data_IF_083836907976
#
_entry.id   IF_083836907976
#
_cell.length_a   1.000
_cell.length_b   1.000
_cell.length_c   1.000
_cell.angle_alpha   90.00
_cell.angle_beta   90.00
_cell.angle_gamma   90.00
#
_symmetry.space_group_name_H-M   'P 1'
#
loop_
_entity.id
_entity.type
_entity.pdbx_description
1 polymer ?
#
# COMPACT_ATOMS: atom_id res chain seq x y z
N UNK A 1 -0.89 -5.73 -17.59
CA UNK A 1 -0.70 -4.78 -17.46
C UNK A 1 0.77 -4.50 -16.20
N UNK A 2 1.77 -4.65 -17.21
CA UNK A 2 3.23 -4.51 -16.52
C UNK A 2 3.91 -3.45 -15.77
N UNK A 3 3.10 -2.69 -15.68
CA UNK A 3 3.44 -1.17 -15.21
C UNK A 3 2.73 -0.76 -13.84
N UNK A 4 1.77 -1.66 -13.72
CA UNK A 4 0.68 -1.67 -12.52
C UNK A 4 1.29 -2.66 -10.97
N UNK A 5 1.22 -1.93 -10.16
CA UNK A 5 1.01 -2.57 -8.77
C UNK A 5 -0.02 -2.09 -7.69
N UNK A 6 -0.17 -3.65 -6.68
CA UNK A 6 -1.25 -2.81 -5.98
C UNK A 6 -0.96 -3.19 -4.78
N UNK A 7 -0.63 -2.39 -3.96
CA UNK A 7 -0.47 -2.96 -2.09
C UNK A 7 -1.96 -2.85 -1.67
N UNK A 8 -1.41 -3.02 -0.42
CA UNK A 8 -2.64 -3.72 0.33
C UNK A 8 -2.23 -2.50 2.13
N UNK A 9 -2.89 -2.05 2.49
CA UNK A 9 -2.74 -1.21 4.04
C UNK A 9 -3.45 -2.39 4.72
N UNK A 10 -2.86 -2.35 6.11
CA UNK A 10 -3.14 -3.33 6.96
C UNK A 10 -4.56 -3.70 7.81
N UNK A 11 -5.27 -2.89 7.01
CA UNK A 11 -7.07 -2.44 7.92
C UNK A 11 -7.59 -3.70 7.13
N UNK A 12 -7.51 -3.81 5.74
CA UNK A 12 -8.68 -4.85 5.33
C UNK A 12 -7.63 -5.28 3.94
N UNK A 13 -7.16 -6.18 4.40
CA UNK A 13 -6.19 -7.51 3.28
C UNK A 13 -7.03 -8.11 2.29
N UNK A 14 -7.72 -8.72 2.82
CA UNK A 14 -8.87 -9.12 1.94
C UNK A 14 -9.89 -8.62 0.61
N UNK A 15 -9.94 -7.58 0.91
CA UNK A 15 -10.01 -6.73 0.08
C UNK A 15 -9.22 -5.95 -0.93
N UNK A 16 -7.98 -5.96 -0.74
CA UNK A 16 -7.02 -5.59 -2.13
C UNK A 16 -6.74 -7.08 -2.46
N UNK A 17 -6.93 -8.06 -1.34
CA UNK A 17 -6.64 -9.55 -2.55
C UNK A 17 -8.06 -10.23 -3.75
N UNK A 18 -9.16 -9.31 -3.22
CA UNK A 18 -9.83 -9.55 -4.54
C UNK A 18 -9.50 -8.56 -5.21
N UNK A 19 -9.52 -7.50 -5.16
CA UNK A 19 -8.99 -6.43 -6.10
C UNK A 19 -7.72 -7.13 -7.07
N UNK A 20 -6.88 -7.87 -6.64
CA UNK A 20 -5.72 -8.09 -7.48
C UNK A 20 -5.78 -9.27 -8.04
N UNK A 21 -7.02 -10.05 -7.38
CA UNK A 21 -7.31 -11.31 -7.79
C UNK A 21 -8.50 -11.52 -9.32
N UNK A 22 -9.19 -10.11 -9.53
CA UNK A 22 -9.72 -9.66 -10.52
C UNK A 22 -8.69 -9.24 -11.80
N UNK A 23 -8.06 -8.26 -11.45
CA UNK A 23 -6.80 -7.87 -11.80
C UNK A 23 -5.92 -9.04 -12.90
N UNK A 24 -5.76 -10.29 -12.02
CA UNK A 24 -5.06 -11.13 -12.80
C UNK A 24 -3.11 -11.15 -12.09
N UNK A 25 -3.38 -10.32 -10.74
CA UNK A 25 -2.04 -9.98 -10.72
C UNK A 25 -1.45 -10.21 -9.03
N UNK A 26 -0.32 -9.92 -8.99
CA UNK A 26 0.06 -10.64 -7.25
C UNK A 26 0.10 -8.91 -6.31
N UNK A 27 -0.32 -9.00 -5.07
CA UNK A 27 -0.22 -8.21 -4.46
C UNK A 27 1.39 -7.46 -4.12
N UNK A 28 1.86 -6.38 -4.07
CA UNK A 28 2.82 -5.56 -3.90
C UNK A 28 3.53 -6.51 -2.88
N UNK A 29 4.75 -6.43 -3.16
CA UNK A 29 5.66 -7.23 -1.75
C UNK A 29 6.00 -5.85 -1.07
N UNK A 30 5.29 -5.65 -0.13
CA UNK A 30 5.80 -4.55 1.33
C UNK A 30 5.97 -5.39 2.36
N UNK A 31 6.24 -4.84 3.55
CA UNK A 31 6.17 -5.14 5.00
C UNK A 31 6.41 -4.09 6.16
N UNK A 32 5.04 -4.01 6.68
CA UNK A 32 4.43 -3.26 7.47
C UNK A 32 4.80 -3.63 8.52
N UNK A 33 5.38 -2.52 9.38
CA UNK A 33 5.81 -2.62 10.70
C UNK A 33 4.73 -1.81 11.31
N UNK A 34 4.49 -2.03 12.75
CA UNK A 34 3.73 -0.87 14.05
C UNK A 34 4.56 -1.49 15.30
N UNK A 35 4.80 -0.26 15.35
CA UNK A 35 5.95 -0.26 16.90
C UNK A 35 5.16 -0.26 18.59
N UNK A 36 5.07 -0.55 19.35
CA UNK A 36 4.13 -0.71 20.55
C UNK A 36 4.20 0.86 21.43
N UNK A 37 5.15 2.09 20.30
CA UNK A 37 4.41 3.77 20.84
C UNK A 37 3.84 4.13 19.28
N UNK A 38 3.37 3.52 18.67
CA UNK A 38 2.45 3.51 17.73
C UNK A 38 3.29 3.93 16.43
N UNK A 39 4.33 3.91 15.88
CA UNK A 39 5.31 4.51 15.16
C UNK A 39 4.80 3.08 14.01
N UNK A 40 4.78 3.50 12.81
CA UNK A 40 4.33 2.93 11.48
C UNK A 40 5.59 3.04 10.88
N UNK A 41 6.21 1.31 10.02
CA UNK A 41 7.30 1.31 9.32
C UNK A 41 6.60 0.94 8.13
N UNK A 42 7.12 1.15 6.77
CA UNK A 42 6.77 0.51 5.69
C UNK A 42 8.27 0.05 4.88
N UNK A 43 8.66 -0.91 4.66
CA UNK A 43 9.94 -1.11 3.53
C UNK A 43 9.16 -1.95 2.25
N UNK A 44 9.49 -0.93 0.87
CA UNK A 44 8.74 -1.84 -0.10
C UNK A 44 10.16 -2.94 -0.72
N UNK A 45 9.80 -4.11 -1.06
CA UNK A 45 10.54 -4.74 -0.96
C UNK A 45 10.64 -5.50 -2.78
N UNK A 46 10.04 -5.05 -3.24
CA UNK A 46 10.13 -4.93 -4.71
C UNK A 46 10.08 -3.42 -5.70
N UNK A 47 10.55 -4.31 -7.00
CA UNK A 47 11.13 -2.86 -7.65
C UNK A 47 9.81 -1.94 -8.31
N UNK A 48 9.38 -0.69 -8.05
CA UNK A 48 8.34 0.07 -8.00
C UNK A 48 8.77 0.76 -9.34
N UNK A 49 10.04 1.13 -9.26
CA UNK A 49 10.42 2.29 -10.10
C UNK A 49 9.37 2.46 -11.68
N UNK A 50 8.85 3.88 -11.70
CA UNK A 50 8.18 4.27 -12.82
C UNK A 50 7.15 3.93 -13.29
N UNK A 51 6.98 2.63 -11.87
CA UNK A 51 5.23 2.30 -12.24
C UNK A 51 4.26 2.71 -11.57
N UNK A 52 2.54 2.70 -12.21
CA UNK A 52 1.68 3.28 -11.14
C UNK A 52 1.18 1.86 -9.86
N UNK A 53 1.19 2.81 -8.88
CA UNK A 53 0.98 1.97 -7.59
C UNK A 53 -0.10 2.63 -7.24
N UNK A 54 -1.30 1.39 -6.63
CA UNK A 54 -2.19 1.49 -6.21
C UNK A 54 -2.49 0.93 -4.81
N UNK A 55 -2.69 2.03 -3.72
CA UNK A 55 -2.38 1.57 -2.39
C UNK A 55 -4.18 1.41 -1.68
N UNK A 56 -4.48 0.43 -1.61
CA UNK A 56 -5.94 0.12 -1.05
C UNK A 56 -5.83 -0.32 0.36
N UNK A 57 -6.54 0.51 1.17
CA UNK A 57 -6.69 1.15 2.87
C UNK A 57 -7.92 1.38 2.68
N UNK A 58 -8.60 0.80 3.67
CA UNK A 58 -9.52 1.16 4.31
C UNK A 58 -9.35 2.60 5.65
N UNK A 59 -10.40 3.57 6.11
CA UNK A 59 -9.98 4.47 6.68
C UNK A 59 -10.84 4.13 8.06
N UNK A 60 -11.58 2.93 8.06
CA UNK A 60 -12.40 2.86 9.47
C UNK A 60 -11.70 2.39 10.46
N UNK A 61 -12.18 2.79 11.22
CA UNK A 61 -11.56 2.62 13.00
C UNK A 61 -10.35 1.51 13.44
N UNK A 62 -9.45 1.55 13.19
CA UNK A 62 -8.89 3.54 13.78
C UNK A 62 -8.59 4.08 12.85
N UNK A 63 -9.03 4.79 12.66
CA UNK A 63 -9.02 6.16 11.24
C UNK A 63 -7.66 6.36 11.43
N UNK A 64 -7.38 7.27 12.30
CA UNK A 64 -5.77 7.60 12.38
C UNK A 64 -4.60 6.87 12.17
N UNK A 65 -4.67 6.04 12.63
CA UNK A 65 -3.47 4.71 12.41
C UNK A 65 -3.48 4.44 10.87
N UNK A 66 -5.14 4.23 10.30
CA UNK A 66 -5.36 3.47 9.11
C UNK A 66 -5.09 4.83 8.17
N UNK A 67 -5.18 6.30 8.24
CA UNK A 67 -4.74 7.03 7.84
C UNK A 67 -3.17 7.20 7.42
N UNK A 68 -2.69 7.36 8.65
CA UNK A 68 -1.03 7.57 8.70
C UNK A 68 0.17 6.48 8.02
N UNK A 69 -1.06 4.78 7.93
CA UNK A 69 -0.17 3.79 7.05
C UNK A 69 -0.61 4.52 5.66
N UNK A 70 -1.49 4.71 4.80
CA UNK A 70 -0.97 5.25 3.86
C UNK A 70 -0.34 6.74 3.83
N UNK A 71 -0.25 7.38 4.32
CA UNK A 71 0.92 8.34 4.06
C UNK A 71 2.27 7.95 4.00
N UNK A 72 2.35 6.88 5.48
CA UNK A 72 3.86 6.44 5.62
C UNK A 72 3.76 5.29 4.30
N UNK A 73 3.51 5.03 3.97
CA UNK A 73 3.87 3.77 2.51
C UNK A 73 3.80 4.25 1.23
N UNK A 74 2.68 5.99 1.02
CA UNK A 74 2.90 7.25 0.36
C UNK A 74 4.48 7.40 0.24
N UNK A 75 4.84 7.74 0.74
CA UNK A 75 6.39 8.15 1.39
C UNK A 75 7.16 7.45 1.12
N UNK A 76 7.35 6.03 1.62
CA UNK A 76 8.11 5.18 0.81
C UNK A 76 7.91 4.72 -0.61
N UNK A 77 6.80 4.65 -1.38
CA UNK A 77 7.16 4.25 -2.54
C UNK A 77 7.79 5.74 -3.42
N UNK A 78 7.38 6.80 -2.95
CA UNK A 78 7.70 7.84 -3.57
C UNK A 78 9.48 8.07 -3.56
N UNK A 79 10.16 7.38 -2.15
CA UNK A 79 11.07 7.13 -1.79
C UNK A 79 11.56 6.36 -3.00
N UNK A 80 11.16 5.30 -3.53
CA UNK A 80 11.27 4.55 -4.30
C UNK A 80 11.20 4.74 -5.86
N UNK A 81 11.18 5.54 -6.12
CA UNK A 81 10.44 6.17 -7.18
C UNK A 81 9.69 5.56 -7.83
N UNK A 82 8.53 5.15 -7.28
CA UNK A 82 7.28 5.06 -8.17
C UNK A 82 6.72 6.01 -9.12
N UNK A 83 6.29 5.81 -10.80
CA UNK A 83 5.79 6.98 -11.20
C UNK A 83 4.42 7.25 -11.22
N UNK A 84 3.50 6.58 -10.32
CA UNK A 84 2.43 7.52 -9.44
C UNK A 84 1.99 6.74 -8.96
N UNK A 85 1.31 6.90 -7.88
CA UNK A 85 0.60 6.90 -6.28
C UNK A 85 -0.95 7.38 -5.99
N UNK A 86 -1.57 6.26 -6.41
CA UNK A 86 -3.09 6.53 -6.35
C UNK A 86 -3.37 5.71 -4.77
N UNK A 87 -4.71 6.62 -4.09
CA UNK A 87 -4.59 5.65 -2.72
C UNK A 87 -6.03 5.67 -3.02
N UNK A 88 -6.94 4.26 -2.83
CA UNK A 88 -8.30 3.83 -2.96
C UNK A 88 -8.43 3.05 -1.47
N UNK A 89 -10.06 4.58 -0.92
CA UNK A 89 -10.11 4.47 -0.09
C UNK A 89 -11.85 3.91 -0.03
N UNK A 90 -11.97 2.94 0.04
CA UNK A 90 -13.28 2.37 -0.01
C UNK A 90 -14.31 2.87 0.92
#
# INVERSE_FOLDING_TARGET
MPNLVVFSGSAHPQFAQKVVSHLHIPLGAAAVSKFSDGEISVEITENVRGKDVFIVQSTCAPTNDNLMEILVMADALRRASAGRITAVIP
#
